data_IF_546322616841
#
_entry.id   IF_546322616841
#
_cell.length_a   1.000
_cell.length_b   1.000
_cell.length_c   1.000
_cell.angle_alpha   90.00
_cell.angle_beta   90.00
_cell.angle_gamma   90.00
#
_symmetry.space_group_name_H-M   'P 1'
#
loop_
_entity.id
_entity.type
_entity.pdbx_description
1 polymer ?
#
# COMPACT_ATOMS: atom_id res chain seq x y z
N UNK A 1 -27.28 -33.99 8.25
CA UNK A 1 -27.62 -34.01 7.00
C UNK A 1 -26.32 -33.12 6.14
N UNK A 2 -26.64 -34.19 5.24
CA UNK A 2 -25.27 -34.18 3.96
C UNK A 2 -25.61 -32.84 3.19
N UNK A 3 -24.67 -32.18 3.58
CA UNK A 3 -24.31 -30.78 2.56
C UNK A 3 -23.51 -30.93 1.61
N UNK A 4 -23.57 -30.04 0.46
CA UNK A 4 -22.23 -29.94 -0.69
C UNK A 4 -22.23 -28.00 -0.21
N UNK A 5 -20.76 -27.74 -0.77
CA UNK A 5 -20.91 -26.14 -0.85
C UNK A 5 -19.63 -25.72 -2.17
N UNK A 6 -20.53 -25.02 -3.33
CA UNK A 6 -20.18 -24.65 -4.67
C UNK A 6 -19.78 -23.00 -4.46
N UNK A 7 -18.36 -22.67 -4.46
CA UNK A 7 -18.26 -21.07 -4.32
C UNK A 7 -17.50 -20.70 -5.57
N UNK A 8 -18.22 -19.96 -6.20
CA UNK A 8 -17.78 -19.68 -7.49
C UNK A 8 -17.67 -18.03 -7.47
N UNK A 9 -16.00 -17.40 -7.85
CA UNK A 9 -15.64 -16.15 -8.39
C UNK A 9 -15.99 -16.19 -9.93
N UNK A 10 -16.87 -15.39 -10.52
CA UNK A 10 -16.54 -15.58 -12.09
C UNK A 10 -15.03 -14.13 -12.47
N UNK A 11 -15.06 -12.93 -11.63
CA UNK A 11 -13.75 -12.30 -12.08
C UNK A 11 -12.83 -12.68 -11.33
N UNK A 12 -12.45 -13.42 -10.09
CA UNK A 12 -10.86 -14.28 -9.97
C UNK A 12 -10.68 -15.44 -10.62
N UNK A 13 -11.62 -15.98 -11.32
CA UNK A 13 -11.51 -17.21 -11.77
C UNK A 13 -11.10 -18.80 -10.76
N UNK A 14 -12.08 -18.02 -9.14
CA UNK A 14 -11.47 -18.95 -8.25
C UNK A 14 -13.45 -19.93 -7.86
N UNK A 15 -13.08 -21.14 -7.66
CA UNK A 15 -13.88 -22.22 -7.69
C UNK A 15 -13.22 -23.06 -6.43
N UNK A 16 -14.19 -22.85 -5.62
CA UNK A 16 -14.02 -23.68 -4.10
C UNK A 16 -15.11 -24.88 -3.66
N UNK A 17 -15.20 -25.93 -3.75
CA UNK A 17 -16.23 -26.87 -3.40
C UNK A 17 -15.69 -27.61 -1.94
N UNK A 18 -16.75 -27.67 -0.83
CA UNK A 18 -16.88 -28.31 0.02
C UNK A 18 -17.90 -29.88 0.10
N UNK A 19 -17.26 -30.53 0.40
CA UNK A 19 -18.39 -31.70 0.50
C UNK A 19 -18.59 -32.20 2.37
N UNK A 20 -19.51 -32.34 2.91
CA UNK A 20 -19.90 -32.06 4.08
C UNK A 20 -18.54 -31.41 5.08
N UNK A 21 -18.31 -30.00 4.57
CA UNK A 21 -17.19 -29.58 4.86
C UNK A 21 -15.74 -29.85 5.20
N UNK A 22 -15.45 -30.72 4.31
CA UNK A 22 -14.29 -31.08 3.84
C UNK A 22 -13.60 -30.52 2.47
N UNK A 23 -12.28 -30.59 2.04
CA UNK A 23 -12.31 -30.39 0.93
C UNK A 23 -12.51 -31.53 -0.02
N UNK A 24 -12.64 -31.51 -1.17
CA UNK A 24 -12.80 -32.88 -2.43
C UNK A 24 -11.65 -33.99 -1.89
N UNK A 25 -12.08 -35.34 -2.47
CA UNK A 25 -11.22 -36.24 -2.44
C UNK A 25 -10.13 -35.75 -3.60
N UNK A 26 -9.04 -36.50 -3.44
CA UNK A 26 -7.79 -36.02 -4.41
C UNK A 26 -8.05 -36.70 -5.47
N UNK A 27 -7.90 -36.11 -6.22
CA UNK A 27 -8.29 -36.52 -8.04
C UNK A 27 -9.59 -36.30 -8.02
N UNK A 28 -10.50 -35.66 -7.34
CA UNK A 28 -11.55 -35.45 -7.93
C UNK A 28 -11.69 -34.47 -8.91
N UNK A 29 -12.87 -35.00 -9.85
CA UNK A 29 -12.90 -34.36 -10.85
C UNK A 29 -13.13 -32.63 -11.14
N UNK A 30 -13.56 -32.19 -9.77
CA UNK A 30 -13.44 -30.52 -9.96
C UNK A 30 -12.29 -29.67 -9.80
N UNK A 31 -11.41 -30.57 -9.64
CA UNK A 31 -9.66 -30.01 -10.09
C UNK A 31 -9.17 -29.25 -11.48
N UNK A 32 -9.91 -30.54 -12.27
CA UNK A 32 -10.15 -30.04 -13.89
C UNK A 32 -10.47 -28.21 -14.27
N UNK A 33 -11.50 -27.99 -13.13
CA UNK A 33 -12.64 -26.66 -13.50
C UNK A 33 -12.11 -25.47 -12.34
N UNK A 34 -10.84 -25.80 -11.62
CA UNK A 34 -10.87 -24.57 -10.76
C UNK A 34 -10.86 -23.40 -11.27
N UNK A 35 -9.82 -22.88 -12.19
CA UNK A 35 -9.33 -22.19 -13.33
C UNK A 35 -10.78 -21.94 -14.35
N UNK A 36 -11.61 -22.27 -13.80
CA UNK A 36 -12.39 -21.94 -15.94
C UNK A 36 -13.87 -21.67 -15.10
N UNK A 37 -14.35 -20.67 -16.15
CA UNK A 37 -15.96 -20.04 -15.54
C UNK A 37 -17.13 -21.26 -15.44
N UNK A 38 -17.70 -20.86 -14.23
CA UNK A 38 -18.48 -22.18 -13.59
C UNK A 38 -19.44 -22.34 -14.82
N UNK A 39 -19.99 -21.24 -15.87
CA UNK A 39 -20.57 -21.15 -17.34
C UNK A 39 -19.97 -22.68 -18.10
N UNK A 40 -18.94 -22.55 -18.10
CA UNK A 40 -17.92 -23.37 -19.22
C UNK A 40 -18.37 -25.02 -19.09
N UNK A 41 -18.76 -25.43 -17.32
CA UNK A 41 -18.61 -26.82 -16.87
C UNK A 41 -19.78 -26.75 -16.19
N UNK A 42 -20.97 -26.02 -16.20
CA UNK A 42 -21.83 -26.36 -15.14
C UNK A 42 -23.03 -27.78 -15.84
N UNK A 43 -22.76 -27.89 -16.64
CA UNK A 43 -23.16 -28.98 -17.15
C UNK A 43 -22.85 -30.54 -16.74
N UNK A 44 -21.53 -30.30 -16.19
CA UNK A 44 -20.77 -31.53 -15.77
C UNK A 44 -21.09 -31.70 -14.35
N UNK A 45 -21.53 -30.23 -13.45
CA UNK A 45 -21.90 -30.31 -11.81
C UNK A 45 -23.02 -31.18 -11.93
N UNK A 46 -24.08 -31.68 -11.88
CA UNK A 46 -24.42 -32.80 -11.22
C UNK A 46 -24.28 -34.18 -10.98
N UNK A 47 -23.47 -34.50 -11.88
CA UNK A 47 -22.55 -35.79 -12.32
C UNK A 47 -21.54 -36.21 -11.46
N UNK A 48 -20.93 -34.93 -11.44
CA UNK A 48 -19.50 -34.66 -10.11
C UNK A 48 -19.80 -34.66 -8.67
N UNK A 49 -21.12 -34.00 -8.49
CA UNK A 49 -21.66 -34.11 -7.52
C UNK A 49 -22.67 -35.57 -6.83
N UNK A 50 -23.10 -36.02 -7.55
CA UNK A 50 -23.71 -37.48 -7.59
C UNK A 50 -22.46 -38.43 -7.28
N UNK A 51 -21.45 -38.43 -7.90
CA UNK A 51 -20.22 -39.44 -7.67
C UNK A 51 -19.06 -39.24 -6.30
N UNK A 52 -19.52 -38.45 -6.03
CA UNK A 52 -19.06 -37.82 -4.15
C UNK A 52 -19.84 -38.20 -3.46
N UNK A 53 -21.06 -37.36 -3.90
CA UNK A 53 -21.75 -37.76 -2.81
C UNK A 53 -22.54 -39.17 -2.91
N UNK A 54 -22.23 -40.29 -3.48
CA UNK A 54 -22.81 -41.44 -3.92
C UNK A 54 -24.17 -41.22 -3.80
N UNK A 55 -24.87 -40.01 -4.93
CA UNK A 55 -26.20 -39.73 -4.63
C UNK A 55 -26.73 -38.83 -4.67
N UNK A 56 -28.19 -38.27 -4.80
CA UNK A 56 -28.98 -37.35 -5.04
C UNK A 56 -29.45 -37.32 -3.68
N UNK A 57 -29.07 -36.91 -2.40
CA UNK A 57 -29.76 -36.70 -1.31
C UNK A 57 -29.19 -35.55 -0.31
N UNK A 58 -28.63 -34.30 -0.68
CA UNK A 58 -27.91 -33.59 -0.22
C UNK A 58 -28.44 -32.07 -0.16
N UNK A 59 -28.38 -31.23 1.08
CA UNK A 59 -28.44 -30.02 0.25
C UNK A 59 -27.38 -29.14 -0.48
N UNK A 60 -27.24 -28.31 -1.76
CA UNK A 60 -26.17 -27.63 -1.99
C UNK A 60 -26.41 -26.39 -1.71
N UNK A 61 -25.62 -25.69 -1.18
CA UNK A 61 -25.01 -24.46 -0.68
C UNK A 61 -24.26 -23.50 -1.83
N UNK A 62 -24.84 -22.54 -2.83
CA UNK A 62 -24.36 -21.82 -3.70
C UNK A 62 -23.77 -20.65 -3.31
N UNK A 63 -22.60 -20.13 -3.46
CA UNK A 63 -21.84 -18.99 -3.13
C UNK A 63 -21.61 -17.85 -5.11
N UNK A 64 -22.39 -17.35 -5.32
CA UNK A 64 -21.88 -16.76 -6.66
C UNK A 64 -23.15 -15.49 -7.78
N UNK A 65 -22.43 -15.25 -8.61
CA UNK A 65 -23.80 -14.76 -9.41
C UNK A 65 -24.91 -15.12 -9.24
N UNK A 66 -26.16 -14.57 -9.69
CA UNK A 66 -27.23 -14.67 -9.96
C UNK A 66 -27.20 -15.50 -10.83
N UNK A 67 -26.80 -15.10 -12.08
CA UNK A 67 -26.87 -16.11 -13.53
C UNK A 67 -26.35 -17.16 -13.30
N UNK A 68 -25.35 -17.41 -12.53
CA UNK A 68 -24.74 -18.79 -12.25
C UNK A 68 -25.58 -20.20 -11.71
N UNK A 69 -26.37 -19.40 -10.56
CA UNK A 69 -27.12 -20.38 -9.98
C UNK A 69 -28.49 -20.83 -10.28
N UNK A 70 -29.23 -19.55 -11.42
CA UNK A 70 -30.49 -19.92 -12.08
C UNK A 70 -29.81 -20.74 -13.33
N UNK A 71 -28.50 -20.64 -13.57
CA UNK A 71 -27.76 -21.73 -14.81
C UNK A 71 -27.32 -23.25 -13.79
N UNK A 72 -27.34 -23.30 -12.70
CA UNK A 72 -27.23 -24.37 -12.32
C UNK A 72 -28.25 -25.04 -11.72
N UNK A 73 -29.30 -24.39 -11.31
CA UNK A 73 -30.88 -24.53 -11.36
C UNK A 73 -31.60 -25.80 -12.49
N UNK A 74 -31.51 -24.72 -13.47
CA UNK A 74 -31.47 -25.42 -14.67
C UNK A 74 -31.21 -26.30 -15.37
N UNK A 75 -29.54 -26.80 -15.13
CA UNK A 75 -28.71 -27.94 -15.42
C UNK A 75 -29.57 -29.26 -14.57
N UNK A 76 -29.30 -28.94 -13.50
CA UNK A 76 -30.23 -29.94 -12.17
C UNK A 76 -31.53 -30.67 -12.97
N UNK A 77 -32.26 -29.48 -13.26
CA UNK A 77 -33.89 -29.92 -13.66
C UNK A 77 -33.70 -30.68 -14.95
N UNK A 78 -32.61 -30.08 -15.81
CA UNK A 78 -32.33 -30.78 -17.13
C UNK A 78 -32.15 -31.93 -17.19
N UNK A 79 -31.37 -32.60 -16.33
CA UNK A 79 -30.67 -33.76 -15.57
C UNK A 79 -32.02 -34.81 -14.82
N UNK A 80 -33.15 -34.01 -14.73
CA UNK A 80 -34.43 -35.33 -14.23
C UNK A 80 -33.97 -34.96 -12.69
N UNK A 81 -33.01 -34.56 -11.91
CA UNK A 81 -32.91 -33.97 -10.79
C UNK A 81 -34.00 -33.24 -9.94
N UNK A 82 -35.58 -33.78 -8.99
CA UNK A 82 -35.92 -33.10 -8.62
C UNK A 82 -35.31 -32.00 -7.33
N UNK A 83 -36.15 -31.23 -7.14
CA UNK A 83 -36.31 -30.27 -6.24
C UNK A 83 -35.83 -31.14 -4.68
N UNK A 84 -36.79 -32.08 -4.70
CA UNK A 84 -36.56 -32.77 -3.10
C UNK A 84 -35.26 -33.65 -3.07
N UNK A 85 -34.59 -33.66 -4.16
CA UNK A 85 -33.23 -34.75 -4.03
C UNK A 85 -32.08 -34.03 -4.22
N UNK A 86 -32.12 -33.08 -4.69
CA UNK A 86 -31.24 -32.06 -4.56
C UNK A 86 -31.60 -30.58 -4.18
N UNK A 87 -31.61 -30.32 -2.98
CA UNK A 87 -32.17 -28.44 -2.58
C UNK A 87 -30.97 -27.70 -2.58
N UNK A 88 -31.01 -27.37 -3.84
CA UNK A 88 -30.12 -25.58 -4.45
C UNK A 88 -30.04 -24.60 -3.45
N UNK A 89 -29.61 -23.93 -2.64
CA UNK A 89 -29.88 -22.70 -1.58
C UNK A 89 -28.72 -22.00 -2.06
N UNK A 90 -29.30 -20.20 -2.38
CA UNK A 90 -28.13 -19.50 -2.44
C UNK A 90 -27.40 -18.78 -1.01
N UNK A 91 -26.29 -18.68 -1.39
CA UNK A 91 -26.07 -18.47 0.46
C UNK A 91 -25.10 -16.70 0.39
N UNK A 92 -24.58 -16.92 -0.88
CA UNK A 92 -23.73 -15.30 -1.29
C UNK A 92 -23.88 -15.03 -2.40
N UNK A 93 -24.96 -14.21 -2.54
CA UNK A 93 -24.88 -13.41 -3.83
C UNK A 93 -23.70 -12.25 -4.00
N UNK A 94 -22.81 -12.75 -5.28
CA UNK A 94 -21.68 -11.84 -5.80
C UNK A 94 -22.76 -10.68 -6.81
N UNK A 95 -22.34 -9.81 -6.63
CA UNK A 95 -22.97 -8.44 -7.37
C UNK A 95 -22.61 -8.73 -9.02
N UNK A 96 -23.67 -8.82 -10.17
CA UNK A 96 -23.25 -8.64 -11.38
C UNK A 96 -22.23 -7.70 -11.88
N UNK A 97 -22.01 -8.61 -13.34
CA UNK A 97 -20.81 -7.75 -14.12
C UNK A 97 -20.98 -6.13 -14.26
N UNK A 98 -22.58 -5.90 -14.89
CA UNK A 98 -22.70 -4.80 -14.61
C UNK A 98 -22.70 -3.70 -13.85
N UNK A 99 -23.13 -4.28 -12.66
CA UNK A 99 -23.09 -3.52 -11.63
C UNK A 99 -21.25 -3.25 -11.07
N UNK A 100 -20.31 -4.05 -11.05
CA UNK A 100 -19.24 -4.00 -11.16
C UNK A 100 -18.28 -3.51 -12.16
N UNK A 101 -18.84 -3.18 -13.55
CA UNK A 101 -18.42 -2.35 -14.43
C UNK A 101 -18.66 -1.08 -14.09
N UNK A 102 -20.12 -1.18 -14.03
CA UNK A 102 -20.15 0.91 -13.74
C UNK A 102 -19.63 1.10 -12.24
N UNK A 103 -19.11 0.52 -11.19
CA UNK A 103 -18.50 0.23 -9.49
C UNK A 103 -16.93 1.25 -10.45
N UNK A 104 -16.43 0.22 -11.20
CA UNK A 104 -15.02 0.69 -12.03
C UNK A 104 -15.23 1.91 -12.69
N UNK A 105 -16.26 2.13 -13.40
CA UNK A 105 -16.17 3.41 -14.16
C UNK A 105 -16.39 4.74 -13.03
N UNK A 106 -17.18 4.46 -12.26
CA UNK A 106 -17.33 5.41 -10.49
C UNK A 106 -15.93 5.77 -10.20
N UNK A 107 -15.06 4.48 -9.95
CA UNK A 107 -13.82 4.48 -9.50
C UNK A 107 -12.38 5.37 -10.10
N UNK A 108 -13.36 4.93 -11.56
CA UNK A 108 -11.71 5.77 -12.81
C UNK A 108 -11.71 7.21 -12.64
N UNK A 109 -13.48 7.68 -12.21
CA UNK A 109 -14.07 9.00 -12.13
C UNK A 109 -13.18 9.57 -11.31
N UNK A 110 -13.66 9.06 -10.09
CA UNK A 110 -12.97 9.40 -8.18
C UNK A 110 -11.38 9.42 -8.84
N UNK A 111 -10.97 8.40 -8.98
CA UNK A 111 -9.65 8.71 -9.06
C UNK A 111 -8.85 9.99 -10.03
N UNK A 112 -9.29 10.00 -11.50
CA UNK A 112 -9.54 11.03 -11.96
C UNK A 112 -9.66 12.55 -11.44
N UNK A 113 -10.68 12.55 -10.63
CA UNK A 113 -10.49 14.17 -9.58
C UNK A 113 -9.93 14.35 -8.39
N UNK A 114 -9.47 12.95 -7.61
CA UNK A 114 -9.13 12.58 -6.43
C UNK A 114 -7.62 12.56 -6.87
N UNK A 115 -6.58 13.44 -7.24
CA UNK A 115 -4.77 12.91 -7.49
C UNK A 115 -4.56 12.62 -6.18
N UNK A 116 -3.54 11.81 -6.40
CA UNK A 116 -2.91 11.46 -4.97
C UNK A 116 -0.84 11.53 -6.17
N UNK A 117 0.19 12.27 -4.98
CA UNK A 117 1.21 12.54 -5.00
C UNK A 117 1.94 11.40 -5.26
N UNK A 118 1.58 10.53 -4.73
CA UNK A 118 2.53 9.23 -4.94
C UNK A 118 1.63 8.20 -5.91
N UNK A 119 0.67 8.57 -6.48
CA UNK A 119 0.28 7.73 -7.80
C UNK A 119 -0.57 8.54 -8.76
N UNK A 120 0.52 8.09 -9.95
CA UNK A 120 0.18 9.16 -11.38
C UNK A 120 -0.93 8.32 -11.91
N UNK A 121 -2.11 8.75 -11.68
CA UNK A 121 -3.20 7.81 -12.86
C UNK A 121 -3.36 8.43 -14.01
N UNK A 122 -2.84 9.77 -14.24
CA UNK A 122 -2.91 10.24 -16.13
C UNK A 122 -1.84 9.13 -16.73
N UNK A 123 -0.44 9.09 -15.72
CA UNK A 123 0.13 7.98 -16.72
C UNK A 123 -0.31 6.30 -16.77
N UNK A 124 -0.70 5.70 -15.85
CA UNK A 124 -1.41 4.46 -14.74
C UNK A 124 -2.99 4.86 -16.28
N UNK A 125 -3.71 5.59 -16.42
CA UNK A 125 -5.04 5.31 -17.22
C UNK A 125 -4.23 5.24 -18.49
N UNK A 126 -3.35 6.42 -19.19
CA UNK A 126 -3.07 6.12 -20.54
C UNK A 126 -2.20 4.66 -20.93
N UNK A 127 -1.49 4.10 -20.19
CA UNK A 127 -0.85 3.02 -20.45
C UNK A 127 -2.49 1.40 -20.59
N UNK A 128 -3.42 1.74 -19.88
CA UNK A 128 -4.25 0.49 -19.66
C UNK A 128 -5.43 1.03 -20.31
N UNK A 129 -5.54 2.41 -21.21
CA UNK A 129 -7.03 3.26 -22.05
C UNK A 129 -7.45 2.02 -22.96
N UNK A 130 -6.71 1.09 -23.44
CA UNK A 130 -7.53 0.45 -24.32
C UNK A 130 -8.66 -0.82 -23.77
N UNK A 131 -7.98 -1.16 -22.51
CA UNK A 131 -9.34 -2.04 -21.73
C UNK A 131 -9.94 -0.85 -20.78
N UNK A 132 -9.40 0.44 -20.49
CA UNK A 132 -10.59 0.85 -19.97
C UNK A 132 -11.56 1.91 -20.77
N UNK A 133 -11.38 1.95 -22.29
CA UNK A 133 -12.41 2.34 -23.33
C UNK A 133 -13.07 1.11 -23.92
N UNK A 134 -12.64 0.37 -23.30
CA UNK A 134 -13.43 -1.12 -23.80
C UNK A 134 -14.90 -0.51 -24.16
N UNK A 135 -15.51 -0.79 -25.35
CA UNK A 135 -16.77 -0.93 -25.57
C UNK A 135 -16.99 -2.20 -25.77
N UNK A 136 -18.17 -3.16 -25.37
CA UNK A 136 -18.35 -4.42 -26.01
C UNK A 136 -19.12 -4.40 -26.87
N UNK A 137 -18.57 -5.22 -27.93
CA UNK A 137 -18.38 -5.24 -29.43
C UNK A 137 -19.57 -6.76 -29.84
N UNK A 138 -20.23 -6.92 -30.27
CA UNK A 138 -20.82 -7.90 -31.24
C UNK A 138 -20.96 -7.71 -32.89
N UNK A 139 -20.32 -8.96 -33.39
CA UNK A 139 -20.26 -9.02 -34.86
C UNK A 139 -21.54 -9.59 -35.10
N UNK A 140 -21.63 -9.01 -36.32
CA UNK A 140 -23.20 -9.51 -37.28
C UNK A 140 -22.58 -10.07 -38.60
N UNK A 141 -22.47 -11.17 -38.50
CA UNK A 141 -22.37 -12.03 -40.76
C UNK A 141 -23.50 -11.49 -40.90
N UNK A 142 -23.47 -10.73 -41.86
CA UNK A 142 -24.76 -10.31 -42.97
C UNK A 142 -25.90 -9.69 -42.34
N UNK A 143 -25.69 -9.02 -41.48
CA UNK A 143 -26.67 -7.96 -41.12
C UNK A 143 -27.00 -6.84 -42.06
N UNK A 144 -28.66 -6.80 -42.06
CA UNK A 144 -28.81 -5.02 -42.34
C UNK A 144 -28.40 -4.12 -41.09
N UNK A 145 -28.25 -3.22 -42.11
CA UNK A 145 -27.94 -1.88 -41.61
C UNK A 145 -29.03 -1.74 -40.38
N UNK A 146 -29.42 -2.16 -39.74
CA UNK A 146 -30.71 -1.85 -39.00
C UNK A 146 -30.12 -1.21 -37.73
N UNK A 147 -30.49 0.20 -37.40
CA UNK A 147 -29.94 0.47 -35.91
C UNK A 147 -30.93 0.33 -34.98
N UNK A 148 -30.55 -0.68 -33.93
CA UNK A 148 -31.51 -1.03 -33.10
C UNK A 148 -30.58 -0.09 -31.98
N UNK A 149 -31.99 0.99 -31.82
CA UNK A 149 -31.92 2.06 -30.82
C UNK A 149 -31.92 1.30 -29.30
N UNK A 150 -30.63 1.85 -28.40
CA UNK A 150 -30.65 1.37 -26.91
C UNK A 150 -30.48 -0.07 -27.07
N UNK A 151 -29.32 -0.73 -27.80
CA UNK A 151 -28.93 -1.90 -27.30
C UNK A 151 -27.66 -1.53 -26.05
N UNK A 152 -27.23 -2.33 -25.19
CA UNK A 152 -25.79 -2.01 -24.42
C UNK A 152 -24.87 -2.16 -24.74
N UNK A 153 -24.62 -2.67 -26.00
CA UNK A 153 -22.96 -2.73 -26.88
C UNK A 153 -23.57 -2.65 -28.21
N UNK A 154 -22.34 -2.39 -28.91
CA UNK A 154 -21.49 -1.69 -29.98
C UNK A 154 -22.35 -2.93 -31.09
N UNK A 155 -23.01 -2.86 -32.68
CA UNK A 155 -22.91 -3.41 -33.36
C UNK A 155 -21.86 -3.83 -34.48
N UNK A 156 -21.33 -4.45 -34.77
CA UNK A 156 -20.31 -4.58 -36.34
C UNK A 156 -20.71 -5.57 -36.92
N UNK A 157 -21.14 -4.86 -37.98
CA UNK A 157 -21.81 -5.69 -39.58
C UNK A 157 -20.82 -5.63 -40.57
N UNK A 158 -20.65 -7.22 -40.87
CA UNK A 158 -19.70 -7.83 -42.05
C UNK A 158 -20.11 -8.48 -42.94
N UNK A 159 -19.92 -8.14 -44.05
CA UNK A 159 -20.10 -9.14 -44.87
C UNK A 159 -19.61 -10.60 -45.17
N UNK A 160 -18.55 -10.89 -44.49
CA UNK A 160 -17.77 -12.20 -44.61
C UNK A 160 -17.11 -12.19 -43.57
N UNK A 161 -17.13 -13.22 -42.81
CA UNK A 161 -15.45 -13.66 -41.94
C UNK A 161 -14.51 -13.10 -42.18
N UNK A 162 -14.02 -13.28 -44.15
CA UNK A 162 -12.92 -12.83 -44.48
C UNK A 162 -12.04 -11.49 -43.98
N UNK A 163 -12.86 -10.27 -43.26
CA UNK A 163 -12.64 -8.85 -42.66
C UNK A 163 -12.21 -9.49 -41.51
N UNK A 164 -12.52 -10.41 -40.97
CA UNK A 164 -12.34 -10.11 -38.85
C UNK A 164 -11.10 -11.20 -38.69
N UNK A 165 -10.24 -11.70 -40.09
CA UNK A 165 -8.96 -12.45 -40.29
C UNK A 165 -7.82 -12.32 -39.22
N UNK A 166 -7.72 -10.90 -38.68
CA UNK A 166 -6.93 -10.01 -38.15
C UNK A 166 -7.28 -9.55 -36.65
N UNK A 167 -8.34 -10.09 -36.40
CA UNK A 167 -8.82 -9.54 -35.12
C UNK A 167 -9.09 -10.90 -34.09
N UNK A 168 -9.09 -10.69 -32.74
CA UNK A 168 -8.99 -11.54 -32.03
C UNK A 168 -10.76 -11.36 -31.28
N UNK A 169 -10.90 -12.63 -31.40
CA UNK A 169 -12.41 -12.67 -31.05
C UNK A 169 -12.48 -13.39 -29.99
N UNK A 170 -12.21 -13.77 -28.53
CA UNK A 170 -11.80 -13.90 -27.77
C UNK A 170 -12.93 -13.66 -26.81
N UNK A 171 -14.30 -14.35 -25.90
CA UNK A 171 -15.63 -13.72 -25.82
C UNK A 171 -16.36 -12.78 -26.31
N UNK A 172 -16.02 -12.81 -27.83
CA UNK A 172 -16.79 -11.79 -28.40
C UNK A 172 -17.70 -12.46 -28.89
N UNK A 173 -19.36 -11.96 -29.12
CA UNK A 173 -20.34 -12.77 -29.82
C UNK A 173 -20.40 -12.64 -30.82
N UNK A 174 -20.96 -13.77 -32.02
CA UNK A 174 -20.87 -13.39 -33.59
C UNK A 174 -22.09 -13.99 -33.86
N UNK A 175 -23.08 -13.36 -34.36
CA UNK A 175 -24.36 -13.73 -34.95
C UNK A 175 -24.11 -13.58 -36.25
N UNK A 176 -25.12 -15.19 -37.10
CA UNK A 176 -25.01 -15.11 -37.85
C UNK A 176 -26.70 -14.88 -38.63
N UNK A 177 -26.81 -14.03 -39.36
CA UNK A 177 -27.83 -14.06 -40.69
C UNK A 177 -28.50 -15.06 -41.37
N UNK A 178 -28.77 -16.38 -41.48
CA UNK A 178 -29.27 -17.38 -42.28
C UNK A 178 -30.72 -16.89 -43.21
N UNK A 179 -30.21 -16.62 -44.32
CA UNK A 179 -31.29 -16.15 -45.23
C UNK A 179 -31.27 -17.18 -46.45
N UNK A 180 -32.29 -17.60 -47.32
CA UNK A 180 -32.10 -18.53 -48.33
C UNK A 180 -31.08 -18.39 -49.49
N UNK A 181 -30.79 -17.04 -49.56
CA UNK A 181 -29.85 -16.93 -50.56
C UNK A 181 -28.57 -16.98 -50.55
N UNK A 182 -28.07 -17.10 -49.12
CA UNK A 182 -26.56 -16.68 -48.41
C UNK A 182 -26.38 -17.90 -47.67
N UNK A 183 -27.05 -19.18 -47.86
CA UNK A 183 -27.01 -20.26 -47.08
C UNK A 183 -25.45 -21.01 -46.97
N UNK A 184 -25.15 -21.21 -48.64
CA UNK A 184 -23.80 -21.33 -49.07
C UNK A 184 -22.55 -20.90 -48.57
N UNK A 185 -22.78 -19.72 -48.53
CA UNK A 185 -21.68 -18.42 -48.31
C UNK A 185 -21.83 -18.67 -46.77
N UNK A 186 -22.75 -19.10 -45.62
CA UNK A 186 -22.68 -19.41 -44.27
C UNK A 186 -22.34 -20.57 -44.15
N UNK A 187 -21.89 -21.42 -44.84
CA UNK A 187 -21.05 -22.69 -44.34
C UNK A 187 -20.07 -22.19 -44.74
N UNK A 188 -19.24 -21.77 -45.63
CA UNK A 188 -17.86 -21.34 -45.33
C UNK A 188 -17.29 -20.50 -44.35
N UNK A 189 -18.65 -19.51 -44.52
CA UNK A 189 -18.18 -18.51 -43.01
C UNK A 189 -18.36 -19.51 -41.73
N UNK A 190 -18.52 -20.08 -41.23
CA UNK A 190 -19.27 -21.27 -40.23
C UNK A 190 -17.70 -22.15 -40.05
N UNK A 191 -17.19 -22.67 -41.09
CA UNK A 191 -16.32 -23.63 -41.14
C UNK A 191 -14.71 -22.83 -40.72
N UNK A 192 -15.12 -21.52 -41.35
CA UNK A 192 -13.58 -20.64 -41.51
C UNK A 192 -13.58 -20.31 -39.80
N UNK A 193 -14.78 -19.82 -39.25
CA UNK A 193 -14.34 -19.68 -37.99
C UNK A 193 -14.25 -20.40 -36.95
N UNK A 194 -14.75 -21.74 -37.32
CA UNK A 194 -14.63 -22.91 -36.34
C UNK A 194 -13.60 -23.97 -36.31
N UNK A 195 -12.37 -23.22 -37.57
CA UNK A 195 -10.86 -23.66 -37.46
C UNK A 195 -10.22 -22.59 -36.68
N UNK A 196 -10.95 -21.63 -36.46
CA UNK A 196 -10.24 -20.67 -35.50
C UNK A 196 -10.00 -21.09 -33.82
N UNK A 197 -8.82 -20.95 -33.19
CA UNK A 197 -8.18 -21.08 -31.80
C UNK A 197 -9.35 -20.16 -30.64
N UNK A 198 -9.88 -18.97 -31.15
CA UNK A 198 -9.95 -17.84 -30.64
C UNK A 198 -11.46 -17.87 -30.46
N UNK A 199 -12.96 -18.81 -31.25
CA UNK A 199 -13.78 -19.08 -31.28
C UNK A 199 -13.90 -20.06 -30.78
N UNK A 200 -15.27 -20.52 -29.94
CA UNK A 200 -16.04 -21.25 -28.88
C UNK A 200 -17.22 -21.36 -29.48
N UNK A 201 -17.90 -21.98 -29.71
CA UNK A 201 -19.25 -22.77 -29.96
C UNK A 201 -20.28 -21.86 -29.34
N UNK A 202 -19.83 -21.58 -27.76
CA UNK A 202 -20.87 -20.66 -26.76
C UNK A 202 -20.69 -19.54 -27.75
N UNK A 203 -20.01 -18.70 -28.37
CA UNK A 203 -20.34 -17.62 -28.98
C UNK A 203 -21.04 -17.68 -30.29
N UNK A 204 -21.11 -18.74 -30.84
CA UNK A 204 -21.89 -18.47 -31.82
C UNK A 204 -23.41 -18.47 -31.98
N UNK A 205 -24.03 -17.43 -32.04
CA UNK A 205 -25.68 -17.03 -32.23
C UNK A 205 -26.67 -17.61 -33.74
N UNK A 206 -27.03 -17.86 -34.19
CA UNK A 206 -27.85 -17.79 -35.39
C UNK A 206 -29.57 -17.57 -35.31
N UNK A 207 -29.48 -16.73 -36.11
CA UNK A 207 -31.13 -15.61 -36.85
C UNK A 207 -31.24 -16.47 -37.37
N UNK A 208 -32.22 -16.90 -37.67
CA UNK A 208 -32.68 -18.10 -38.87
C UNK A 208 -34.01 -17.24 -39.24
N UNK A 209 -34.50 -16.91 -40.68
CA UNK A 209 -35.13 -15.73 -41.41
C UNK A 209 -36.60 -17.05 -41.43
N UNK A 210 -37.92 -15.92 -41.13
CA UNK A 210 -38.67 -16.90 -40.64
C UNK A 210 -39.20 -17.45 -42.06
N UNK A 211 -38.52 -16.98 -43.20
CA UNK A 211 -38.91 -17.93 -44.63
C UNK A 211 -38.55 -19.06 -44.52
N UNK A 212 -37.35 -19.78 -43.55
CA UNK A 212 -36.77 -20.77 -43.91
C UNK A 212 -37.90 -22.17 -43.00
N UNK A 213 -37.27 -23.41 -43.41
CA UNK A 213 -37.47 -24.23 -42.68
C UNK A 213 -36.81 -24.65 -41.01
N UNK A 214 -36.91 -23.96 -39.46
CA UNK A 214 -36.10 -23.99 -39.01
C UNK A 214 -35.13 -26.04 -38.49
N UNK A 215 -36.00 -26.82 -38.57
CA UNK A 215 -35.66 -28.15 -38.20
C UNK A 215 -34.44 -28.35 -39.08
N UNK A 216 -35.03 -28.08 -40.68
CA UNK A 216 -33.77 -28.64 -41.27
C UNK A 216 -32.24 -27.26 -41.01
N UNK A 217 -32.93 -26.30 -41.03
CA UNK A 217 -31.29 -24.94 -40.55
C UNK A 217 -30.59 -25.95 -39.41
N UNK A 218 -31.42 -26.20 -38.35
CA UNK A 218 -31.03 -26.68 -37.13
C UNK A 218 -29.97 -28.01 -37.22
N UNK A 219 -30.89 -28.82 -37.95
CA UNK A 219 -30.06 -29.74 -39.01
C UNK A 219 -28.85 -29.84 -38.90
N UNK A 220 -28.53 -28.82 -40.12
CA UNK A 220 -27.70 -28.40 -41.29
C UNK A 220 -26.16 -27.65 -40.03
N UNK A 221 -27.04 -26.68 -38.94
CA UNK A 221 -25.99 -26.85 -37.95
C UNK A 221 -25.49 -27.24 -37.36
N UNK A 222 -26.01 -28.54 -36.77
CA UNK A 222 -25.42 -29.54 -36.28
C UNK A 222 -24.42 -30.67 -37.34
N UNK A 223 -24.76 -30.38 -38.14
CA UNK A 223 -23.72 -31.29 -39.46
C UNK A 223 -22.98 -30.99 -39.80
N UNK A 224 -22.43 -29.74 -39.55
CA UNK A 224 -21.01 -28.82 -39.31
C UNK A 224 -20.80 -28.82 -38.49
N UNK A 225 -21.18 -29.49 -37.37
CA UNK A 225 -20.54 -30.22 -35.65
C UNK A 225 -20.36 -28.82 -34.91
N UNK A 226 -21.49 -27.86 -34.76
CA UNK A 226 -21.87 -27.42 -33.32
C UNK A 226 -22.90 -28.35 -32.58
N UNK A 227 -22.40 -28.51 -31.24
CA UNK A 227 -23.18 -28.85 -30.57
C UNK A 227 -24.28 -28.58 -29.89
N UNK A 228 -25.85 -28.15 -29.92
CA UNK A 228 -26.82 -27.47 -29.34
C UNK A 228 -26.88 -25.91 -30.20
N UNK A 229 -26.70 -25.77 -31.13
CA UNK A 229 -26.92 -24.13 -31.76
C UNK A 229 -27.97 -22.89 -30.69
N UNK A 230 -26.86 -22.27 -30.87
CA UNK A 230 -28.12 -20.87 -30.01
C UNK A 230 -28.75 -20.12 -30.86
N UNK A 231 -30.31 -20.73 -31.00
CA UNK A 231 -31.18 -20.12 -31.60
C UNK A 231 -31.29 -18.73 -31.33
N UNK A 232 -31.68 -17.73 -31.99
CA UNK A 232 -32.59 -16.04 -31.68
C UNK A 232 -33.43 -15.59 -32.61
N UNK A 233 -34.25 -15.20 -31.92
CA UNK A 233 -35.33 -14.57 -32.55
C UNK A 233 -35.44 -13.23 -33.02
N UNK A 234 -34.05 -11.94 -32.19
CA UNK A 234 -34.01 -10.98 -32.69
C UNK A 234 -32.61 -10.91 -32.24
N UNK A 235 -31.67 -10.08 -32.72
CA UNK A 235 -30.52 -9.45 -31.66
C UNK A 235 -30.74 -9.15 -30.64
N UNK A 236 -32.28 -8.47 -30.60
CA UNK A 236 -32.36 -7.87 -29.02
C UNK A 236 -33.54 -9.08 -27.89
N UNK A 237 -33.27 -10.16 -28.26
CA UNK A 237 -33.97 -11.31 -27.63
C UNK A 237 -33.14 -11.73 -26.10
N UNK A 238 -32.33 -10.60 -26.00
CA UNK A 238 -31.84 -10.50 -24.15
C UNK A 238 -30.28 -11.67 -24.36
N UNK A 239 -30.67 -12.85 -25.31
CA UNK A 239 -30.04 -13.48 -25.12
C UNK A 239 -27.92 -13.72 -25.83
N UNK A 240 -27.72 -12.53 -26.51
CA UNK A 240 -26.64 -12.14 -26.63
C UNK A 240 -26.04 -10.92 -25.95
N UNK A 241 -27.10 -10.39 -24.83
CA UNK A 241 -27.40 -9.27 -23.74
C UNK A 241 -26.68 -10.26 -22.72
N UNK A 242 -26.83 -11.38 -22.34
CA UNK A 242 -27.03 -11.99 -21.35
C UNK A 242 -25.69 -12.56 -21.16
N UNK A 243 -25.40 -13.39 -22.79
CA UNK A 243 -23.77 -13.51 -23.09
C UNK A 243 -22.70 -12.53 -22.64
N UNK A 244 -22.46 -11.30 -23.04
CA UNK A 244 -22.09 -10.40 -23.10
C UNK A 244 -21.93 -9.95 -21.74
N UNK A 245 -22.47 -9.76 -20.82
CA UNK A 245 -22.86 -9.76 -18.83
C UNK A 245 -22.22 -10.81 -18.95
N UNK A 246 -21.76 -12.40 -19.11
CA UNK A 246 -21.54 -13.64 -18.53
C UNK A 246 -20.23 -13.92 -19.17
N UNK A 247 -19.67 -13.12 -20.23
CA UNK A 247 -18.34 -13.20 -21.14
C UNK A 247 -17.34 -12.57 -21.17
N UNK A 248 -17.46 -11.70 -21.99
CA UNK A 248 -17.28 -10.06 -22.20
C UNK A 248 -16.64 -9.36 -20.79
N UNK A 249 -17.67 -9.36 -20.64
CA UNK A 249 -18.03 -7.92 -19.31
C UNK A 249 -17.34 -8.94 -18.16
N UNK A 250 -17.44 -9.74 -17.64
CA UNK A 250 -16.45 -10.72 -16.69
C UNK A 250 -15.12 -10.43 -17.03
N UNK A 251 -14.80 -10.98 -18.00
CA UNK A 251 -13.35 -11.07 -18.36
C UNK A 251 -13.01 -9.56 -18.19
N UNK A 252 -13.39 -8.43 -18.72
CA UNK A 252 -13.27 -6.92 -18.23
C UNK A 252 -12.63 -6.86 -16.72
N UNK A 253 -13.99 -6.80 -16.22
CA UNK A 253 -13.86 -6.96 -14.70
C UNK A 253 -12.53 -7.33 -14.00
N UNK A 254 -12.21 -9.00 -14.46
CA UNK A 254 -10.97 -9.24 -13.88
C UNK A 254 -9.84 -8.94 -14.59
N UNK A 255 -9.66 -8.57 -15.29
CA UNK A 255 -8.65 -7.75 -16.04
C UNK A 255 -8.40 -6.84 -15.28
N UNK A 256 -9.72 -5.96 -15.77
CA UNK A 256 -9.15 -4.86 -14.23
C UNK A 256 -8.90 -4.72 -13.08
N UNK A 257 -9.29 -5.70 -12.11
CA UNK A 257 -9.37 -6.38 -11.30
C UNK A 257 -7.30 -6.45 -10.86
N UNK A 258 -6.73 -7.25 -12.06
CA UNK A 258 -5.43 -7.55 -11.85
C UNK A 258 -4.28 -6.33 -12.55
N UNK A 259 -4.91 -5.44 -12.84
CA UNK A 259 -4.34 -4.18 -13.28
C UNK A 259 -4.28 -3.22 -11.94
N UNK A 260 -5.24 -3.45 -11.48
CA UNK A 260 -4.94 -2.84 -10.08
C UNK A 260 -4.77 -3.29 -8.95
N UNK A 261 -4.46 -4.73 -8.85
CA UNK A 261 -3.68 -5.32 -7.83
C UNK A 261 -2.15 -5.36 -7.71
N UNK A 262 -2.19 -5.05 -9.10
CA UNK A 262 -0.76 -5.12 -9.78
C UNK A 262 -0.38 -3.88 -9.17
N UNK A 263 -1.09 -2.65 -9.41
CA UNK A 263 -0.47 -1.77 -9.13
C UNK A 263 -0.26 -0.80 -7.68
N UNK A 264 -1.57 -1.35 -7.11
CA UNK A 264 -1.56 -1.70 -5.54
C UNK A 264 -0.19 -2.21 -4.63
N UNK A 265 0.16 -3.35 -5.32
CA UNK A 265 1.56 -4.44 -4.89
C UNK A 265 2.93 -3.15 -4.96
N UNK A 266 2.81 -2.51 -6.22
CA UNK A 266 3.75 -2.02 -6.56
C UNK A 266 3.66 -1.10 -5.83
N UNK A 267 2.46 -0.35 -5.49
CA UNK A 267 2.86 1.07 -4.43
C UNK A 267 2.89 0.43 -2.83
N UNK A 268 2.51 -0.81 -2.12
CA UNK A 268 2.69 -1.01 -1.40
C UNK A 268 4.28 -1.50 -1.08
N UNK A 269 4.80 -1.87 -1.83
CA UNK A 269 6.31 -2.35 -2.09
C UNK A 269 6.95 -0.78 -1.63
N UNK A 270 6.70 0.20 -2.41
CA UNK A 270 7.20 1.49 -2.73
C UNK A 270 7.39 2.31 -1.01
N UNK A 271 6.09 1.69 -0.56
CA UNK A 271 6.02 2.55 0.91
C UNK A 271 6.58 1.96 1.85
N UNK A 272 6.83 0.63 1.96
CA UNK A 272 7.69 -0.56 2.81
C UNK A 272 9.12 0.02 2.63
N UNK A 273 9.55 0.25 1.35
CA UNK A 273 11.41 0.83 1.27
C UNK A 273 10.81 2.04 1.96
N UNK A 274 10.29 2.71 1.36
CA UNK A 274 10.34 4.29 2.36
C UNK A 274 10.05 4.56 3.66
N UNK A 275 9.38 3.66 4.22
CA UNK A 275 8.79 3.39 5.39
C UNK A 275 10.27 3.03 6.58
N UNK A 276 10.90 1.91 5.75
CA UNK A 276 12.34 1.49 6.45
C UNK A 276 13.41 2.84 6.05
N UNK A 277 13.70 3.59 4.87
CA UNK A 277 14.46 4.22 4.94
C UNK A 277 14.31 5.34 5.85
N UNK A 278 12.94 5.76 6.42
CA UNK A 278 12.10 6.99 7.04
C UNK A 278 12.68 6.13 8.52
N UNK A 279 12.83 4.57 8.99
CA UNK A 279 13.24 4.63 10.76
C UNK A 279 14.50 4.73 10.60
N UNK A 280 15.76 4.16 9.14
CA UNK A 280 17.20 4.76 9.55
C UNK A 280 16.93 5.67 9.23
N UNK A 281 16.88 6.57 9.05
CA UNK A 281 17.11 8.03 8.72
C UNK A 281 16.78 9.10 10.56
N UNK A 282 15.43 8.78 11.26
CA UNK A 282 15.08 8.89 12.54
C UNK A 282 16.46 8.13 13.53
N UNK A 283 16.45 6.77 13.11
CA UNK A 283 17.29 6.89 14.30
C UNK A 283 18.97 7.36 14.22
N UNK A 284 19.49 7.85 13.02
CA UNK A 284 20.50 8.55 12.71
C UNK A 284 20.31 10.20 13.72
N UNK A 285 18.93 10.51 13.59
CA UNK A 285 18.42 12.11 14.35
C UNK A 285 18.67 11.78 15.75
N UNK A 286 18.46 10.67 16.22
CA UNK A 286 18.33 10.17 17.58
C UNK A 286 19.30 10.37 18.39
N UNK A 287 20.26 9.50 17.25
CA UNK A 287 21.47 9.56 17.82
C UNK A 287 22.27 10.87 17.53
N UNK A 288 22.01 11.61 16.60
CA UNK A 288 22.69 12.92 16.64
C UNK A 288 22.41 13.87 17.91
N UNK A 289 21.02 14.24 18.43
CA UNK A 289 20.52 14.71 19.44
C UNK A 289 20.81 14.29 20.50
N UNK A 290 21.28 12.94 20.78
CA UNK A 290 21.73 12.30 21.52
C UNK A 290 23.60 12.57 22.03
N UNK A 291 23.71 12.54 20.93
CA UNK A 291 25.05 13.49 21.33
C UNK A 291 25.44 14.89 21.70
N UNK A 292 24.76 15.45 20.63
CA UNK A 292 24.38 17.06 21.34
C UNK A 292 24.13 17.25 22.71
N UNK A 293 22.89 16.37 23.20
CA UNK A 293 22.84 16.33 25.07
C UNK A 293 23.96 16.23 25.85
N UNK A 294 24.61 15.09 25.48
CA UNK A 294 25.88 15.05 25.91
C UNK A 294 26.75 16.69 26.48
N UNK A 295 27.18 16.76 24.72
CA UNK A 295 27.86 18.26 24.55
C UNK A 295 27.32 19.46 25.28
N UNK A 296 26.21 19.47 25.34
CA UNK A 296 25.24 20.22 26.46
C UNK A 296 25.55 20.45 27.89
N UNK A 297 25.70 18.96 28.33
CA UNK A 297 25.44 18.92 29.87
C UNK A 297 27.19 19.10 30.28
N UNK A 298 28.03 18.78 29.56
CA UNK A 298 29.39 19.09 29.84
C UNK A 298 29.62 20.79 29.63
N UNK A 299 28.90 21.38 28.52
CA UNK A 299 28.89 22.83 29.00
C UNK A 299 28.17 23.39 30.54
N UNK A 300 27.48 22.84 30.57
CA UNK A 300 26.79 22.97 32.05
C UNK A 300 27.46 23.03 32.65
N UNK A 301 27.88 21.77 33.52
CA UNK A 301 28.70 20.97 34.29
C UNK A 301 29.81 22.11 34.49
N UNK A 302 30.37 22.73 33.00
CA UNK A 302 31.14 23.75 33.35
C UNK A 302 31.00 25.06 33.61
N UNK A 303 29.89 25.58 32.93
CA UNK A 303 29.28 26.68 33.23
C UNK A 303 29.28 26.95 34.90
N UNK A 304 28.51 25.88 35.58
CA UNK A 304 28.43 25.36 36.61
C UNK A 304 29.71 26.00 37.64
N UNK A 305 30.53 25.23 37.36
CA UNK A 305 32.39 25.77 37.68
C UNK A 305 32.22 26.95 37.49
N UNK A 306 32.47 28.10 36.55
CA UNK A 306 32.74 29.04 36.63
C UNK A 306 32.03 30.02 37.31
N UNK A 307 30.63 29.60 37.38
CA UNK A 307 29.86 30.55 38.38
C UNK A 307 30.00 30.10 39.88
N UNK A 308 29.87 28.92 40.55
CA UNK A 308 30.14 28.62 41.48
C UNK A 308 31.18 29.39 42.26
N UNK A 309 31.18 30.28 42.86
CA UNK A 309 32.03 30.91 44.03
C UNK A 309 32.91 30.40 45.62
N UNK A 310 31.27 29.41 45.58
CA UNK A 310 31.91 28.01 46.42
C UNK A 310 33.02 27.19 45.88
N UNK A 311 33.59 27.40 45.08
CA UNK A 311 34.68 26.26 44.54
C UNK A 311 35.97 27.47 45.01
N UNK A 312 35.61 28.50 45.50
CA UNK A 312 36.89 29.25 46.24
C UNK A 312 37.34 28.97 47.48
N UNK A 313 38.56 28.68 47.37
CA UNK A 313 38.99 28.42 48.92
C UNK A 313 39.98 29.60 49.19
N UNK A 314 40.12 30.35 48.77
CA UNK A 314 41.57 31.33 49.03
C UNK A 314 40.75 32.47 49.76
N UNK A 315 40.40 32.64 50.24
CA UNK A 315 39.25 33.59 51.48
C UNK A 315 39.71 33.87 52.67
N UNK A 316 40.83 32.90 53.17
CA UNK A 316 41.37 33.02 54.53
C UNK A 316 42.20 33.48 54.69
N UNK A 317 43.31 33.53 53.80
CA UNK A 317 45.03 34.05 53.69
C UNK A 317 45.28 35.49 54.29
N UNK A 318 44.03 36.03 53.65
CA UNK A 318 44.48 37.54 53.42
C UNK A 318 43.87 37.64 55.10
N UNK A 319 43.15 37.45 55.43
CA UNK A 319 42.17 37.50 57.00
C UNK A 319 43.84 37.06 57.89
N UNK A 320 44.19 35.84 57.98
CA UNK A 320 45.22 35.44 57.99
C UNK A 320 46.90 36.75 58.26
N UNK A 321 47.08 37.17 57.10
CA UNK A 321 48.12 38.37 56.64
C UNK A 321 47.89 39.45 57.89
N UNK A 322 46.18 40.14 57.76
CA UNK A 322 45.76 41.27 58.48
C UNK A 322 45.83 40.52 59.97
N UNK A 323 45.50 39.72 60.85
CA UNK A 323 45.93 39.19 62.08
C UNK A 323 47.41 39.39 62.36
N UNK A 324 48.28 38.67 61.56
CA UNK A 324 49.57 38.77 61.91
C UNK A 324 49.72 40.13 61.95
N UNK A 325 49.66 41.34 61.31
CA UNK A 325 49.83 42.36 61.01
C UNK A 325 49.32 42.77 62.52
N UNK A 326 48.10 42.63 62.77
CA UNK A 326 47.69 43.35 63.66
C UNK A 326 48.40 42.81 65.15
N UNK A 327 48.98 41.42 65.05
CA UNK A 327 49.60 40.88 66.23
C UNK A 327 50.83 41.51 66.48
N UNK A 328 51.70 41.68 65.39
CA UNK A 328 52.75 42.49 65.40
C UNK A 328 52.84 44.03 65.73
N UNK A 329 51.61 44.82 65.58
CA UNK A 329 51.34 46.40 65.94
C UNK A 329 51.20 46.28 67.64
N UNK A 330 50.14 45.10 67.90
CA UNK A 330 49.68 44.82 69.58
C UNK A 330 51.14 44.20 70.13
N UNK A 331 51.92 43.66 69.66
CA UNK A 331 53.33 43.06 70.27
C UNK A 331 54.25 44.57 70.48
N UNK A 332 54.18 45.45 69.76
CA UNK A 332 55.21 46.07 69.67
C UNK A 332 54.40 47.63 70.68
N UNK A 333 53.36 48.01 70.88
CA UNK A 333 52.35 48.51 71.90
C UNK A 333 52.70 47.75 73.27
N UNK A 334 52.65 46.74 73.40
CA UNK A 334 52.66 46.26 74.71
C UNK A 334 54.30 45.87 75.54
N UNK A 335 54.73 46.48 74.87
CA UNK A 335 56.18 46.47 75.08
C UNK A 335 56.46 47.73 76.30
N UNK A 336 56.83 47.19 77.14
CA UNK A 336 57.10 48.15 78.54
C UNK A 336 58.39 48.68 78.30
N UNK A 337 58.56 50.02 77.68
CA UNK A 337 59.19 50.63 77.65
C UNK A 337 59.24 52.00 78.59
N UNK A 338 60.07 52.25 79.51
CA UNK A 338 60.08 53.53 80.66
C UNK A 338 60.89 54.36 79.99
N UNK A 339 59.77 55.32 79.65
CA UNK A 339 60.12 56.46 79.10
C UNK A 339 60.32 58.06 79.50
N UNK A 340 61.58 58.37 79.75
CA UNK A 340 61.90 59.61 81.16
C UNK A 340 62.56 60.68 79.90
N UNK A 341 61.57 61.71 79.54
CA UNK A 341 62.10 63.22 79.20
C UNK A 341 61.85 62.95 77.53
N UNK A 342 62.09 64.59 77.12
CA UNK A 342 61.23 64.66 75.60
C UNK A 342 62.43 63.57 74.65
N UNK A 343 63.47 63.87 74.93
CA UNK A 343 64.63 63.04 73.84
C UNK A 343 64.40 61.28 73.77
N UNK A 344 63.94 60.78 74.95
CA UNK A 344 63.61 59.56 74.56
C UNK A 344 62.04 59.14 74.55
N UNK A 345 61.03 59.79 74.17
CA UNK A 345 59.83 60.20 73.76
C UNK A 345 60.01 60.04 71.89
N UNK A 346 61.11 61.00 71.53
CA UNK A 346 61.31 61.42 70.20
C UNK A 346 61.87 59.83 69.60
N UNK A 347 63.16 59.89 69.73
CA UNK A 347 63.19 58.65 69.72
C UNK A 347 62.60 57.28 69.30
N UNK A 348 61.66 56.96 70.43
CA UNK A 348 60.78 56.09 70.49
C UNK A 348 59.93 56.31 69.17
N UNK A 349 59.05 57.12 69.27
CA UNK A 349 58.17 57.74 68.45
C UNK A 349 59.12 57.64 67.03
N UNK A 350 60.12 57.61 66.64
CA UNK A 350 60.66 57.20 65.42
C UNK A 350 61.18 56.07 64.94
N UNK A 351 61.51 55.35 66.12
CA UNK A 351 61.28 53.82 66.29
C UNK A 351 60.33 53.20 65.79
N UNK A 352 59.02 53.61 66.74
CA UNK A 352 57.96 52.73 65.96
C UNK A 352 57.65 53.16 64.57
N UNK A 353 57.84 54.72 64.18
CA UNK A 353 57.45 55.18 62.69
C UNK A 353 58.26 54.18 62.26
N UNK A 354 59.29 53.67 62.08
CA UNK A 354 60.24 52.62 60.95
C UNK A 354 60.28 51.45 61.31
N UNK A 355 60.07 50.89 62.32
CA UNK A 355 59.05 49.19 62.82
C UNK A 355 57.75 49.35 62.29
N UNK A 356 56.39 50.27 62.10
CA UNK A 356 55.72 50.66 61.97
C UNK A 356 55.62 50.34 60.00
N UNK A 357 56.13 51.35 59.59
CA UNK A 357 57.33 51.31 58.28
C UNK A 357 57.06 50.00 57.36
N UNK A 358 57.73 48.80 58.01
CA UNK A 358 58.75 47.68 58.16
C UNK A 358 57.31 46.93 58.39
N UNK A 359 56.65 46.83 58.99
CA UNK A 359 55.34 45.75 58.76
C UNK A 359 54.34 45.81 57.90
N UNK A 360 53.85 47.28 57.50
CA UNK A 360 53.33 47.86 56.60
C UNK A 360 53.84 47.03 55.66
N UNK A 361 55.00 47.30 54.91
CA UNK A 361 55.69 46.70 53.78
C UNK A 361 55.82 45.50 53.42
N UNK A 362 56.21 44.58 54.87
CA UNK A 362 55.86 43.56 54.94
C UNK A 362 54.77 42.27 54.48
N UNK A 363 53.35 43.42 54.93
CA UNK A 363 52.64 42.85 54.61
C UNK A 363 51.72 43.21 53.15
N UNK A 364 52.48 44.85 52.55
CA UNK A 364 52.08 44.47 50.98
C UNK A 364 52.68 43.97 50.28
N UNK A 365 53.89 43.41 50.89
CA UNK A 365 54.85 42.49 50.07
C UNK A 365 54.02 40.91 49.89
N UNK A 366 53.90 40.46 51.22
CA UNK A 366 53.33 39.19 51.24
C UNK A 366 51.80 39.11 50.62
N UNK A 367 51.06 39.92 50.94
CA UNK A 367 50.22 40.21 50.01
C UNK A 367 49.82 40.17 48.61
N UNK A 368 50.81 41.30 48.07
CA UNK A 368 50.81 41.28 46.83
C UNK A 368 51.60 39.83 46.33
N UNK A 369 52.62 38.87 47.31
CA UNK A 369 53.06 37.73 46.30
C UNK A 369 51.61 36.73 46.23
N UNK A 370 50.65 36.42 47.24
CA UNK A 370 49.92 36.07 47.31
C UNK A 370 48.76 36.35 46.60
N UNK A 371 48.35 37.41 45.96
CA UNK A 371 47.43 37.75 45.42
C UNK A 371 48.26 37.41 43.88
N UNK A 372 49.57 37.35 43.38
CA UNK A 372 49.58 37.05 41.96
C UNK A 372 50.14 35.04 42.15
N UNK A 373 50.02 34.54 43.10
CA UNK A 373 50.02 33.38 43.21
C UNK A 373 48.87 32.40 43.05
N UNK A 374 47.82 33.60 43.53
CA UNK A 374 46.80 32.97 43.59
C UNK A 374 45.78 33.26 42.72
N UNK A 375 45.73 34.67 42.01
CA UNK A 375 45.91 34.55 40.50
C UNK A 375 46.11 34.05 39.63
N UNK A 376 47.20 33.40 39.53
CA UNK A 376 47.90 32.43 38.44
C UNK A 376 47.46 31.15 38.74
N UNK A 377 46.62 30.37 40.09
CA UNK A 377 46.48 29.65 40.14
C UNK A 377 44.57 29.44 39.09
N UNK A 378 43.58 30.08 39.98
CA UNK A 378 43.03 30.42 39.34
C UNK A 378 42.73 30.58 37.73
N UNK A 379 43.96 31.54 37.08
CA UNK A 379 43.82 31.98 35.59
C UNK A 379 44.08 30.27 35.46
N UNK A 380 44.91 29.52 35.46
CA UNK A 380 44.95 27.65 35.11
C UNK A 380 44.04 27.37 35.15
N UNK A 381 43.07 27.15 36.54
CA UNK A 381 42.37 25.74 37.11
C UNK A 381 41.49 26.07 35.70
N UNK A 382 41.00 27.72 35.89
CA UNK A 382 39.49 28.00 34.48
C UNK A 382 40.40 27.68 33.46
N UNK A 383 41.42 27.87 32.74
CA UNK A 383 42.07 27.94 31.70
C UNK A 383 42.09 26.35 31.15
N UNK A 384 42.61 25.33 32.42
CA UNK A 384 41.94 23.45 32.21
C UNK A 384 40.89 23.24 31.78
N UNK A 385 39.75 23.89 32.70
CA UNK A 385 38.61 23.46 31.98
C UNK A 385 37.54 24.20 30.87
N UNK A 386 38.41 25.37 30.69
CA UNK A 386 37.93 25.97 29.31
C UNK A 386 38.56 24.92 28.17
N UNK A 387 39.89 24.72 28.24
CA UNK A 387 40.31 24.02 27.09
C UNK A 387 40.09 22.35 26.81
N UNK A 388 39.54 21.77 27.92
CA UNK A 388 38.83 20.82 27.84
C UNK A 388 37.66 20.59 27.50
N UNK A 389 36.78 21.28 27.12
CA UNK A 389 35.38 21.34 26.58
C UNK A 389 35.94 20.93 25.18
N UNK A 390 34.25 20.53 24.80
CA UNK A 390 34.72 20.09 23.40
C UNK A 390 33.66 21.50 22.66
N UNK A 391 34.95 22.19 22.39
CA UNK A 391 34.82 23.36 21.75
C UNK A 391 34.53 23.37 20.06
N UNK A 392 33.69 24.09 19.64
CA UNK A 392 34.16 23.68 17.95
C UNK A 392 35.70 24.58 17.54
N UNK A 393 36.38 23.42 17.26
CA UNK A 393 37.81 24.76 16.61
C UNK A 393 37.73 25.77 15.75
N UNK A 394 36.48 25.86 14.75
CA UNK A 394 35.90 27.15 14.44
C UNK A 394 35.48 28.54 15.25
N UNK A 395 35.41 27.97 16.40
CA UNK A 395 34.55 28.54 17.58
C UNK A 395 35.75 29.51 17.85
N UNK A 396 35.76 30.68 17.25
CA UNK A 396 37.12 31.85 18.48
C UNK A 396 36.08 32.62 18.67
N UNK A 397 36.20 33.31 20.07
CA UNK A 397 35.60 34.17 20.81
C UNK A 397 35.51 35.34 20.49
N UNK A 398 37.10 35.74 19.84
CA UNK A 398 37.56 37.00 19.16
C UNK A 398 37.41 36.71 17.99
N UNK A 399 36.55 37.32 16.97
CA UNK A 399 36.34 37.18 15.58
C UNK A 399 37.79 37.75 14.92
N UNK A 400 38.31 36.85 14.61
CA UNK A 400 39.29 37.55 13.49
C UNK A 400 38.92 37.94 11.99
#
# INVERSE_FOLDING_TARGET
MVNAELQHNPYLLKTEVKFNGQSPKINCQIEKYENKLLSDWVKAVPGVFYDEMNGYDFDLFFSGTEYDFENLKMTFANMGVLPEQVRIIMRNELEDAEVKSKEIKELLEWLSINRNRQFDFDAFYDVNKDVFEETFTCVVVRGKEEVTEDLPFTLENIKSVDEIVGTNLTNVPVVFIIEPDTIQLFRRDLLSLTERKDIEQKQLFFFISPTMDKEYVVRFICDLGIEDPQLITSISDGSVTTYIKNYPMVAYVGEVIRIFEHEVNVMDACLKEKNEQSAIENVEVYEQISSLEEIIEKIKESDDHFVNLDCYSGGNRFSDLQSELEDSIRKWKSRKIKVVGNIEIDRNATDYEQDLNRYINDFYKNAIEYYHLEKSRIENEFREVYLNQPLDPEYHPDGA
#
